data_IF_156788142105
#
_entry.id   IF_156788142105
#
_cell.length_a   1.000
_cell.length_b   1.000
_cell.length_c   1.000
_cell.angle_alpha   90.00
_cell.angle_beta   90.00
_cell.angle_gamma   90.00
#
_symmetry.space_group_name_H-M   'P 1'
#
loop_
_entity.id
_entity.type
_entity.pdbx_description
1 polymer ?
#
# COMPACT_ATOMS: atom_id res chain seq x y z
N UNK A 1 -12.05 4.23 20.35
CA UNK A 1 -11.83 4.15 19.05
C UNK A 1 -9.79 4.38 19.04
N UNK A 2 -9.40 3.57 18.22
CA UNK A 2 -8.01 4.07 18.29
C UNK A 2 -7.75 4.03 16.79
N UNK A 3 -6.86 4.78 16.08
CA UNK A 3 -6.74 4.36 14.93
C UNK A 3 -4.31 3.95 15.10
N UNK A 4 -4.32 3.36 14.40
CA UNK A 4 -2.91 3.44 14.31
C UNK A 4 -2.62 3.11 12.49
N UNK A 5 -0.86 3.63 12.90
CA UNK A 5 -0.37 4.07 11.53
C UNK A 5 1.27 3.05 11.65
N UNK A 6 1.30 2.62 10.40
CA UNK A 6 2.71 2.10 10.21
C UNK A 6 3.67 2.74 9.38
N UNK A 7 4.39 3.24 9.98
CA UNK A 7 5.48 4.35 9.49
C UNK A 7 6.69 3.16 8.88
N UNK A 8 7.24 3.28 7.71
CA UNK A 8 8.46 2.24 7.15
C UNK A 8 9.26 3.33 6.55
N UNK A 9 10.51 3.01 6.11
CA UNK A 9 11.73 3.71 5.42
C UNK A 9 11.30 3.01 3.73
N UNK A 10 11.66 4.16 2.98
CA UNK A 10 11.64 3.38 1.39
C UNK A 10 12.26 2.50 0.92
N UNK A 11 13.27 2.58 2.08
CA UNK A 11 14.12 1.10 1.61
C UNK A 11 13.53 -0.11 2.03
N UNK A 12 12.88 -0.34 3.06
CA UNK A 12 11.90 -0.96 3.22
C UNK A 12 11.36 -2.33 2.00
N UNK A 13 11.54 -3.09 1.92
CA UNK A 13 10.80 -4.63 1.00
C UNK A 13 9.75 -5.06 1.59
N UNK A 14 8.40 -5.00 1.29
CA UNK A 14 7.59 -6.17 1.72
C UNK A 14 7.71 -7.31 1.66
N UNK A 15 7.67 -8.75 2.15
CA UNK A 15 8.06 -9.92 2.18
C UNK A 15 6.83 -10.29 1.62
N UNK A 16 5.46 -9.66 1.42
CA UNK A 16 4.06 -10.73 1.06
C UNK A 16 3.32 -9.08 0.93
N UNK A 17 2.85 -9.51 -0.12
CA UNK A 17 1.03 -8.79 -0.32
C UNK A 17 1.34 -7.64 -1.55
N UNK A 18 0.43 -6.92 -0.79
CA UNK A 18 0.63 -5.90 -1.85
C UNK A 18 1.82 -4.73 -1.55
N UNK A 19 2.87 -4.12 -2.27
CA UNK A 19 4.13 -3.35 -2.31
C UNK A 19 3.72 -2.19 -2.57
N UNK A 20 2.55 -1.21 -2.11
CA UNK A 20 1.73 -0.26 -2.03
C UNK A 20 2.11 0.56 -0.71
N UNK A 21 1.85 1.91 -0.51
CA UNK A 21 1.70 3.01 0.12
C UNK A 21 1.85 4.56 0.15
N UNK A 22 1.62 5.59 1.18
CA UNK A 22 1.69 6.62 0.87
C UNK A 22 3.35 7.10 1.22
N UNK A 23 3.38 8.06 0.34
CA UNK A 23 4.75 8.95 0.95
C UNK A 23 4.45 9.94 1.40
N UNK A 24 4.64 9.58 2.77
CA UNK A 24 4.74 10.93 3.41
C UNK A 24 5.79 12.30 3.88
N UNK A 25 6.73 11.79 3.71
CA UNK A 25 8.39 12.66 3.60
C UNK A 25 9.01 12.13 2.42
N UNK A 26 9.99 12.51 1.97
CA UNK A 26 10.79 12.13 1.27
C UNK A 26 11.10 12.19 0.23
N UNK A 27 12.04 11.03 -0.59
CA UNK A 27 11.78 10.51 -1.74
C UNK A 27 11.12 9.12 -1.94
N UNK A 28 10.64 8.51 -2.16
CA UNK A 28 10.33 7.00 -2.81
C UNK A 28 11.07 6.49 -3.79
N UNK A 29 12.24 6.19 -2.86
CA UNK A 29 14.07 5.49 -2.87
C UNK A 29 14.10 4.72 -2.70
N UNK A 30 14.43 3.34 -2.87
CA UNK A 30 14.66 2.95 -4.42
C UNK A 30 13.57 2.68 -5.25
N UNK A 31 12.88 2.89 -4.91
CA UNK A 31 11.25 2.57 -5.73
C UNK A 31 10.44 1.07 -5.03
N UNK A 32 10.34 1.11 -3.63
CA UNK A 32 9.94 -0.24 -3.92
C UNK A 32 8.66 -0.32 -3.71
N UNK A 33 8.01 0.88 -3.41
CA UNK A 33 6.57 1.28 -3.19
C UNK A 33 6.20 1.52 -4.25
N UNK A 34 4.71 1.50 -5.09
CA UNK A 34 3.70 1.43 -5.75
C UNK A 34 3.39 2.74 -5.01
N UNK A 35 3.07 3.98 -5.28
CA UNK A 35 2.48 5.04 -4.39
C UNK A 35 0.92 4.99 -4.34
N UNK A 36 0.27 4.73 -3.26
CA UNK A 36 -1.19 4.92 -3.64
C UNK A 36 -1.48 6.61 -3.96
N UNK A 37 -2.54 6.72 -4.36
CA UNK A 37 -2.90 7.76 -5.13
C UNK A 37 -3.86 8.47 -3.25
N UNK A 38 -3.34 9.66 -3.39
CA UNK A 38 -3.91 10.63 -2.49
C UNK A 38 -5.60 11.49 -3.13
N UNK A 39 -6.16 10.84 -1.93
CA UNK A 39 -7.89 11.61 -2.24
C UNK A 39 -7.40 12.82 -2.34
N UNK A 40 -8.42 13.44 -3.29
CA UNK A 40 -8.43 15.12 -3.50
C UNK A 40 -9.70 15.71 -2.79
N UNK A 41 -10.54 15.18 -2.04
CA UNK A 41 -11.82 15.67 -0.97
C UNK A 41 -12.12 14.24 -0.34
N UNK A 42 -12.99 14.34 0.33
CA UNK A 42 -13.78 13.47 1.34
C UNK A 42 -14.61 12.79 0.48
N UNK A 43 -14.06 11.21 0.89
CA UNK A 43 -15.16 10.29 0.02
C UNK A 43 -14.77 10.45 -1.80
N UNK A 44 -13.65 11.04 -2.44
CA UNK A 44 -13.55 10.61 -3.82
C UNK A 44 -13.49 9.32 -4.27
N UNK A 45 -14.24 9.31 -5.53
CA UNK A 45 -14.43 8.00 -5.87
C UNK A 45 -12.57 7.22 -6.14
N UNK A 46 -11.55 8.09 -6.31
CA UNK A 46 -10.83 7.83 -6.37
C UNK A 46 -9.78 6.81 -5.16
N UNK A 47 -10.18 7.59 -4.25
CA UNK A 47 -9.32 7.25 -3.14
C UNK A 47 -10.60 5.92 -2.44
N UNK A 48 -11.75 6.18 -2.65
CA UNK A 48 -12.50 5.20 -2.61
C UNK A 48 -12.00 3.45 -3.20
N UNK A 49 -12.23 3.59 -4.55
CA UNK A 49 -11.40 2.60 -5.27
C UNK A 49 -9.78 1.66 -4.89
N UNK A 50 -9.12 2.96 -4.32
CA UNK A 50 -8.11 2.36 -3.59
C UNK A 50 -8.17 1.68 -2.22
N UNK A 51 -8.63 2.40 -1.42
CA UNK A 51 -9.30 1.65 -0.24
C UNK A 51 -9.79 0.34 -0.20
N UNK A 52 -10.76 0.13 -1.76
CA UNK A 52 -11.07 -0.97 -1.87
C UNK A 52 -10.43 -1.87 -2.44
N UNK A 53 -9.37 -1.40 -3.01
CA UNK A 53 -8.45 -2.70 -3.52
C UNK A 53 -7.67 -3.50 -2.57
N UNK A 54 -7.34 -2.36 -1.85
CA UNK A 54 -6.14 -2.50 -0.42
C UNK A 54 -6.87 -3.40 0.20
N UNK A 55 -8.75 -3.48 0.34
CA UNK A 55 -9.17 -4.37 1.43
C UNK A 55 -9.52 -5.65 0.76
N UNK A 56 -9.48 -5.75 -0.83
CA UNK A 56 -9.94 -6.82 -1.66
C UNK A 56 -8.69 -7.81 -1.40
N UNK A 57 -7.34 -7.39 -0.94
CA UNK A 57 -5.98 -7.71 -1.18
C UNK A 57 -6.02 -8.12 -0.56
N UNK A 58 -6.40 -7.67 1.25
CA UNK A 58 -5.85 -8.08 1.95
C UNK A 58 -7.54 -9.52 2.80
N UNK A 59 -8.45 -9.74 1.81
CA UNK A 59 -9.42 -10.47 2.27
C UNK A 59 -9.05 -11.87 1.63
N UNK A 60 -8.18 -11.66 0.12
CA UNK A 60 -8.06 -13.00 -0.32
C UNK A 60 -6.68 -13.23 0.07
N UNK A 61 -6.57 -15.18 0.31
CA UNK A 61 -4.83 -15.39 0.72
C UNK A 61 -4.39 -15.34 -0.33
N UNK A 62 -4.74 -16.26 -1.31
CA UNK A 62 -4.48 -16.21 -2.21
C UNK A 62 -3.98 -15.36 -3.56
N UNK A 63 -4.69 -14.18 -3.41
CA UNK A 63 -3.86 -13.06 -3.73
C UNK A 63 -2.82 -12.76 -2.98
N UNK A 64 -2.74 -12.80 -1.68
CA UNK A 64 -1.11 -12.36 -1.53
C UNK A 64 0.07 -13.27 -1.61
N UNK A 65 0.62 -12.51 -2.66
CA UNK A 65 2.06 -13.30 -3.09
C UNK A 65 2.72 -12.79 -2.39
N UNK A 66 3.70 -13.98 -1.94
CA UNK A 66 5.18 -13.73 -1.09
C UNK A 66 6.04 -13.39 -2.34
N UNK A 67 6.86 -12.60 -2.14
CA UNK A 67 7.99 -12.23 -2.69
C UNK A 67 8.83 -12.97 -3.33
N UNK A 68 8.96 -14.18 -2.70
CA UNK A 68 10.12 -15.25 -3.22
C UNK A 68 9.10 -16.21 -4.73
N UNK A 69 8.04 -15.83 -4.75
CA UNK A 69 7.36 -16.69 -5.84
C UNK A 69 7.16 -15.61 -6.88
N UNK A 70 7.38 -14.03 -7.01
CA UNK A 70 7.12 -13.03 -8.09
C UNK A 70 8.61 -12.96 -8.36
N UNK A 71 9.94 -14.49 -8.59
CA UNK A 71 11.39 -13.57 -8.60
C UNK A 71 11.52 -14.78 -10.48
#
# INVERSE_FOLDING_TARGET
>A
LGISFACVPTEAKPLSGPRTGILIAGENHPGHWALNKEPAFDLDPIGLAELKSVQEAYRDPTSTKLITEVL
#
